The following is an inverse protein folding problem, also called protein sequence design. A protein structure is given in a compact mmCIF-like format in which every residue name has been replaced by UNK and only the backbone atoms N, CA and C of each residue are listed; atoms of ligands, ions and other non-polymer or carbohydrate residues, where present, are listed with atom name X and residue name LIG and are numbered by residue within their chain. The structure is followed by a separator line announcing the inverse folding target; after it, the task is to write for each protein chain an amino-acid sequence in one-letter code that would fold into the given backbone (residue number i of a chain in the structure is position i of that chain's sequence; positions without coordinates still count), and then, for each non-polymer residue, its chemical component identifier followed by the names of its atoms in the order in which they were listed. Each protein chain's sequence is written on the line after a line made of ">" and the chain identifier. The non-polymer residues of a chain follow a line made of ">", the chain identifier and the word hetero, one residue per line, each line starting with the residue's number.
data_IF_433504408937
#
_entry.id   IF_433504408937
#
_cell.length_a   1.000
_cell.length_b   1.000
_cell.length_c   1.000
_cell.angle_alpha   90.00
_cell.angle_beta   90.00
_cell.angle_gamma   90.00
#
_symmetry.space_group_name_H-M   'P 1'
#
loop_
_entity.id
_entity.type
_entity.pdbx_description
1 polymer ?
#
# COMPACT_ATOMS: atom_id res chain seq x y z
N UNK A 1 25.52 -36.74 -12.92
CA UNK A 1 23.88 -36.36 -12.51
C UNK A 1 23.90 -36.32 -10.84
N UNK A 2 23.65 -35.44 -10.58
CA UNK A 2 23.35 -35.33 -8.98
C UNK A 2 21.68 -34.73 -9.21
N UNK A 3 21.23 -35.46 -8.45
CA UNK A 3 20.07 -35.15 -7.87
C UNK A 3 19.12 -34.39 -7.04
N UNK A 4 18.89 -32.69 -7.46
CA UNK A 4 18.80 -31.71 -6.30
C UNK A 4 17.52 -32.17 -5.55
N UNK A 5 17.28 -32.21 -4.62
CA UNK A 5 16.54 -32.54 -3.50
C UNK A 5 15.73 -31.36 -3.36
N UNK A 6 14.25 -31.58 -3.66
CA UNK A 6 13.50 -30.72 -3.40
C UNK A 6 13.08 -30.52 -1.90
N UNK A 7 13.45 -29.91 -0.84
CA UNK A 7 13.21 -29.61 0.43
C UNK A 7 11.37 -29.45 0.43
N UNK A 8 11.17 -29.98 0.86
CA UNK A 8 9.57 -29.38 1.42
C UNK A 8 9.44 -27.98 2.50
N UNK A 9 9.00 -27.22 1.94
CA UNK A 9 8.96 -25.77 3.21
C UNK A 9 7.80 -26.31 4.11
N UNK A 10 7.97 -26.10 5.29
CA UNK A 10 7.73 -27.18 6.53
C UNK A 10 6.16 -26.18 6.74
N UNK A 11 6.12 -24.73 6.23
CA UNK A 11 4.66 -24.15 6.61
C UNK A 11 3.60 -24.59 5.77
N UNK A 12 3.62 -25.58 4.63
CA UNK A 12 2.94 -25.99 3.80
C UNK A 12 1.74 -27.31 4.33
N UNK A 13 2.10 -27.58 5.55
CA UNK A 13 1.38 -28.90 6.84
C UNK A 13 -0.28 -27.84 6.83
N UNK A 14 -0.96 -28.54 6.56
CA UNK A 14 -2.40 -28.68 6.63
C UNK A 14 -2.78 -27.92 8.03
N UNK A 15 -2.94 -26.68 8.70
CA UNK A 15 -3.30 -26.54 9.70
C UNK A 15 -4.17 -27.09 10.09
N UNK A 16 -5.00 -27.82 10.88
CA UNK A 16 -6.18 -28.62 11.60
C UNK A 16 -7.67 -27.60 10.51
N UNK A 17 -8.69 -28.10 10.18
CA UNK A 17 -9.48 -27.68 9.48
C UNK A 17 -10.52 -26.87 10.63
N UNK A 18 -10.42 -25.36 10.38
CA UNK A 18 -11.12 -24.71 11.26
C UNK A 18 -12.69 -24.81 11.40
N UNK A 19 -13.35 -25.40 11.97
CA UNK A 19 -14.21 -25.69 11.87
C UNK A 19 -15.45 -24.67 11.66
N UNK A 20 -15.27 -23.84 10.30
CA UNK A 20 -16.26 -22.40 9.68
C UNK A 20 -18.06 -22.26 10.62
N UNK A 21 -17.85 -21.52 11.12
CA UNK A 21 -18.91 -20.78 11.63
C UNK A 21 -19.29 -20.16 10.72
N UNK A 22 -19.63 -20.26 9.99
CA UNK A 22 -20.15 -18.96 8.57
C UNK A 22 -19.71 -17.78 8.51
N UNK A 23 -19.04 -17.16 9.78
CA UNK A 23 -17.95 -15.65 9.49
C UNK A 23 -16.83 -15.84 9.06
N UNK A 24 -16.51 -15.02 7.80
CA UNK A 24 -15.14 -15.04 7.44
C UNK A 24 -14.50 -13.77 8.05
N UNK A 25 -13.09 -13.74 8.97
CA UNK A 25 -12.85 -12.53 9.23
C UNK A 25 -11.41 -12.28 8.42
N UNK A 26 -11.99 -11.21 7.69
CA UNK A 26 -10.53 -10.66 6.84
C UNK A 26 -10.00 -9.52 7.17
N UNK A 27 -8.79 -9.51 7.10
CA UNK A 27 -8.08 -8.13 7.42
C UNK A 27 -7.50 -7.44 6.35
N UNK A 28 -7.88 -6.03 6.07
CA UNK A 28 -6.96 -5.40 4.79
C UNK A 28 -5.94 -4.39 5.51
N UNK A 29 -5.08 -4.26 4.84
CA UNK A 29 -3.68 -3.49 4.42
C UNK A 29 -3.95 -2.34 3.91
N UNK A 30 -4.06 -0.86 4.12
CA UNK A 30 -4.46 -0.22 3.06
C UNK A 30 -3.25 0.53 2.48
N UNK A 31 -3.58 1.16 0.84
CA UNK A 31 -2.25 1.73 0.51
C UNK A 31 -2.26 2.95 0.61
N UNK A 32 -0.95 3.44 0.42
CA UNK A 32 -0.45 4.95 0.12
C UNK A 32 -2.01 5.72 -0.26
N UNK A 33 -2.06 6.70 0.58
CA UNK A 33 -3.11 7.87 0.56
C UNK A 33 -4.59 7.59 1.30
N UNK A 34 -4.09 6.44 2.02
CA UNK A 34 -5.14 6.34 3.15
C UNK A 34 -4.88 7.02 5.00
N UNK A 35 -3.49 7.70 4.40
CA UNK A 35 -3.09 8.73 6.03
C UNK A 35 -3.74 10.19 5.89
N UNK A 36 -4.26 10.90 7.15
CA UNK A 36 -4.50 11.68 7.41
C UNK A 36 -3.38 12.84 8.39
N UNK A 37 -3.40 13.83 8.56
CA UNK A 37 -2.67 14.50 9.49
C UNK A 37 -2.90 13.86 10.87
N UNK A 38 -2.25 13.64 11.66
CA UNK A 38 -3.02 12.92 13.31
C UNK A 38 -3.56 11.87 13.52
N UNK A 39 -3.72 10.54 12.39
CA UNK A 39 -4.69 10.14 12.35
C UNK A 39 -4.11 8.96 13.64
N UNK A 40 -2.88 9.03 14.09
CA UNK A 40 -2.46 8.38 15.23
C UNK A 40 -2.73 8.51 16.53
N UNK A 41 -2.97 10.44 16.49
CA UNK A 41 -3.53 11.14 17.69
C UNK A 41 -4.21 10.39 19.22
N UNK A 42 -5.16 9.76 18.55
CA UNK A 42 -6.16 9.24 19.33
C UNK A 42 -5.68 7.86 20.09
N UNK A 43 -5.07 6.98 18.83
CA UNK A 43 -4.37 6.06 19.50
C UNK A 43 -2.94 5.76 20.68
N UNK A 44 -2.45 7.38 20.49
CA UNK A 44 -1.27 7.49 21.24
C UNK A 44 -1.69 7.12 22.68
N UNK A 45 -3.05 7.12 23.39
CA UNK A 45 -3.49 7.32 24.72
C UNK A 45 -3.49 5.66 25.06
N UNK A 46 -3.59 4.80 23.67
CA UNK A 46 -3.17 2.69 24.83
C UNK A 46 -1.79 3.06 24.76
N UNK A 47 -1.13 2.54 25.90
CA UNK A 47 0.26 2.17 26.15
C UNK A 47 1.07 0.67 24.83
N UNK A 48 -0.16 -0.18 25.06
CA UNK A 48 0.26 -1.11 23.70
C UNK A 48 0.53 -0.62 22.55
N UNK A 49 -0.18 0.28 21.88
CA UNK A 49 -0.08 0.90 20.52
C UNK A 49 0.79 1.89 20.96
N UNK A 50 1.74 2.79 21.71
CA UNK A 50 2.39 3.41 21.58
C UNK A 50 3.76 2.88 21.63
N UNK A 51 3.82 1.60 22.59
CA UNK A 51 5.32 0.99 22.91
C UNK A 51 5.71 0.43 21.04
N UNK A 52 4.25 0.01 20.47
CA UNK A 52 4.94 -1.06 19.53
C UNK A 52 4.75 0.22 18.47
N UNK A 53 4.41 1.19 18.16
CA UNK A 53 5.18 2.45 17.10
C UNK A 53 6.42 3.06 17.19
N UNK A 54 6.88 3.02 19.08
CA UNK A 54 8.10 3.69 19.32
C UNK A 54 8.79 2.62 18.81
N UNK A 55 8.48 1.60 18.89
CA UNK A 55 9.69 -0.16 18.55
C UNK A 55 9.78 -0.08 16.94
N UNK A 56 8.49 0.82 16.27
CA UNK A 56 8.58 0.18 14.56
C UNK A 56 9.31 1.60 14.21
N UNK A 57 9.46 2.74 15.31
CA UNK A 57 9.61 4.03 14.53
C UNK A 57 11.26 3.51 14.57
N UNK A 58 12.05 3.19 15.69
CA UNK A 58 13.00 2.67 16.31
C UNK A 58 13.65 1.57 14.51
N UNK A 59 13.30 0.87 14.29
CA UNK A 59 13.55 -0.15 13.56
C UNK A 59 13.71 0.37 12.35
N UNK A 60 12.22 1.58 11.54
CA UNK A 60 12.33 2.43 10.42
C UNK A 60 13.70 3.39 10.50
N UNK A 61 14.29 3.41 11.47
CA UNK A 61 14.82 4.54 11.40
C UNK A 61 14.25 6.10 10.73
N UNK A 62 12.88 6.28 10.98
CA UNK A 62 11.87 7.27 11.21
C UNK A 62 11.18 7.65 12.67
N UNK A 63 11.34 9.47 13.23
CA UNK A 63 10.07 9.24 13.93
C UNK A 63 8.50 9.37 13.04
N UNK A 64 8.16 7.42 13.70
CA UNK A 64 7.00 7.63 13.39
C UNK A 64 5.76 8.14 13.79
N UNK A 65 6.11 8.55 15.05
CA UNK A 65 5.24 9.11 16.18
C UNK A 65 4.47 10.64 15.85
N UNK A 66 6.26 11.63 15.73
CA UNK A 66 5.43 12.81 15.15
C UNK A 66 5.02 12.55 13.72
N UNK A 67 5.32 11.49 12.52
CA UNK A 67 5.02 11.89 11.59
C UNK A 67 3.32 11.28 11.64
N UNK A 68 2.86 10.54 12.22
CA UNK A 68 1.56 9.78 12.62
C UNK A 68 0.57 10.96 13.52
N UNK A 69 0.97 11.59 14.46
CA UNK A 69 0.53 12.34 15.17
C UNK A 69 0.10 13.71 15.07
N UNK A 70 1.12 14.92 14.39
CA UNK A 70 2.11 16.24 14.36
C UNK A 70 1.81 16.79 13.14
N UNK A 71 2.93 15.96 11.81
CA UNK A 71 3.36 16.39 10.90
C UNK A 71 2.07 16.68 10.33
N UNK A 72 1.95 18.11 9.17
CA UNK A 72 1.54 18.35 8.18
C UNK A 72 0.86 17.43 6.89
N UNK A 73 0.31 17.34 6.12
CA UNK A 73 -0.10 16.80 5.23
C UNK A 73 1.22 16.48 3.65
N UNK A 74 1.82 18.03 3.73
CA UNK A 74 3.04 17.38 2.44
C UNK A 74 3.97 16.52 3.00
N UNK A 75 4.73 16.67 4.36
CA UNK A 75 5.32 15.64 4.85
C UNK A 75 4.90 14.43 4.92
N UNK A 76 3.51 13.76 5.03
CA UNK A 76 3.27 12.74 5.72
C UNK A 76 2.57 12.32 3.83
N UNK A 77 2.50 12.84 3.02
CA UNK A 77 2.38 12.77 1.91
C UNK A 77 3.63 11.72 0.94
N UNK A 78 4.69 12.36 1.58
CA UNK A 78 6.01 12.43 1.25
C UNK A 78 6.03 10.31 0.98
N UNK A 79 6.64 9.24 -0.35
CA UNK A 79 6.73 7.93 0.09
C UNK A 79 7.49 7.86 1.07
N UNK A 80 8.50 8.32 1.22
CA UNK A 80 9.73 7.85 1.97
C UNK A 80 9.07 7.58 3.89
N UNK A 81 7.85 8.66 3.69
CA UNK A 81 7.56 8.71 5.51
C UNK A 81 6.00 7.84 4.99
N UNK A 82 5.07 7.95 4.19
CA UNK A 82 4.25 7.78 4.23
C UNK A 82 4.25 6.26 4.10
N UNK A 83 5.24 5.57 3.24
CA UNK A 83 4.77 3.98 3.43
C UNK A 83 5.26 3.18 4.81
N UNK A 84 6.40 3.85 5.05
CA UNK A 84 6.69 2.98 6.70
C UNK A 84 5.64 3.82 7.54
N UNK A 85 5.13 4.76 7.57
CA UNK A 85 3.98 4.72 8.47
C UNK A 85 2.62 4.46 8.63
N UNK A 86 2.21 3.83 7.34
CA UNK A 86 0.84 3.03 6.77
C UNK A 86 1.36 1.65 7.05
N UNK A 87 2.66 0.88 6.93
CA UNK A 87 2.68 -0.47 7.65
C UNK A 87 2.90 -0.53 9.14
N UNK A 88 3.73 0.29 9.86
CA UNK A 88 3.75 0.47 11.47
C UNK A 88 2.47 0.93 11.86
N UNK A 89 1.33 1.92 11.50
CA UNK A 89 -0.11 1.85 11.74
C UNK A 89 -0.57 0.56 11.51
N UNK A 90 -0.52 0.02 10.41
CA UNK A 90 -1.30 -1.51 10.40
C UNK A 90 -0.98 -2.62 11.57
N UNK A 91 0.57 -2.60 11.37
CA UNK A 91 0.64 -3.70 12.93
C UNK A 91 0.49 -3.12 14.21
N UNK A 92 0.44 -2.35 14.52
CA UNK A 92 0.31 -1.38 15.55
C UNK A 92 -1.09 -1.50 16.32
N UNK A 93 -2.16 -1.25 15.06
CA UNK A 93 -3.17 -0.61 15.44
C UNK A 93 -3.83 -2.20 15.73
N UNK A 94 -3.47 -3.10 15.05
CA UNK A 94 -3.85 -4.64 15.01
C UNK A 94 -4.08 -5.36 16.77
N UNK A 95 -2.11 -5.23 16.78
CA UNK A 95 -1.63 -5.60 17.77
C UNK A 95 -2.56 -5.19 19.57
N UNK A 96 -2.64 -3.83 19.24
CA UNK A 96 -3.40 -2.98 20.74
C UNK A 96 -5.08 -3.64 20.44
N UNK A 97 -5.89 -3.73 18.79
CA UNK A 97 -6.93 -4.72 19.44
C UNK A 97 -7.02 -5.61 19.75
N UNK A 98 -6.10 -6.61 19.02
CA UNK A 98 -6.14 -7.98 19.67
C UNK A 98 -4.73 -8.67 19.43
N UNK A 99 -3.88 -9.11 20.38
CA UNK A 99 -2.69 -9.32 19.74
C UNK A 99 -2.70 -10.65 19.30
N UNK A 100 -3.61 -11.85 19.02
CA UNK A 100 -3.76 -12.82 17.96
C UNK A 100 -4.56 -12.40 16.71
N UNK A 101 -4.88 -11.28 16.50
CA UNK A 101 -5.67 -10.61 15.30
C UNK A 101 -5.33 -11.86 14.25
N UNK A 102 -3.81 -11.40 13.89
CA UNK A 102 -3.39 -12.20 12.55
C UNK A 102 -3.54 -13.64 12.76
N UNK A 103 -3.75 -14.46 13.44
CA UNK A 103 -3.32 -16.43 13.64
C UNK A 103 -4.93 -16.29 13.34
N UNK A 104 -6.27 -15.30 14.60
CA UNK A 104 -7.63 -15.41 13.69
C UNK A 104 -7.95 -15.71 12.11
N UNK A 105 -7.45 -14.69 11.54
CA UNK A 105 -7.93 -14.12 10.28
C UNK A 105 -7.76 -15.26 9.35
N UNK A 106 -9.02 -15.87 8.75
CA UNK A 106 -8.83 -16.27 7.61
C UNK A 106 -8.57 -15.91 6.05
N UNK A 107 -8.62 -14.61 5.93
CA UNK A 107 -7.60 -14.12 4.81
C UNK A 107 -7.04 -12.49 5.46
N UNK A 108 -5.56 -12.38 4.92
CA UNK A 108 -4.92 -11.17 5.12
C UNK A 108 -4.53 -10.37 3.52
N UNK A 109 -4.50 -9.07 3.16
CA UNK A 109 -4.95 -9.07 2.19
C UNK A 109 -4.26 -7.56 2.29
N UNK A 110 -3.60 -6.89 1.58
CA UNK A 110 -2.90 -5.57 1.31
C UNK A 110 -3.15 -4.88 -0.21
N UNK A 111 -3.15 -3.27 0.03
CA UNK A 111 -3.21 -2.68 -1.30
C UNK A 111 -1.76 -2.07 -1.90
N UNK A 112 -0.84 -2.16 -2.73
CA UNK A 112 0.02 -1.74 -2.81
C UNK A 112 1.91 -1.86 -1.32
N UNK A 113 1.29 -0.87 -0.78
CA UNK A 113 2.68 -1.15 0.51
C UNK A 113 2.14 -1.80 1.42
N UNK A 114 0.11 -1.62 1.82
CA UNK A 114 -0.37 -2.65 2.53
C UNK A 114 -0.45 -4.14 2.41
N UNK A 115 0.46 -4.88 0.87
CA UNK A 115 0.79 -5.73 1.00
C UNK A 115 1.97 -6.27 1.88
N UNK A 116 2.88 -5.46 2.31
CA UNK A 116 3.91 -5.52 3.32
C UNK A 116 3.59 -5.72 4.79
N UNK A 117 2.74 -4.85 5.12
CA UNK A 117 2.17 -5.56 6.35
C UNK A 117 1.62 -6.70 6.37
N UNK A 118 0.45 -6.65 5.50
CA UNK A 118 -0.40 -8.42 5.20
C UNK A 118 0.56 -9.35 5.36
N UNK A 119 1.68 -9.36 4.85
CA UNK A 119 2.68 -10.32 4.66
C UNK A 119 3.53 -10.57 5.67
N UNK A 120 3.75 -9.70 6.52
CA UNK A 120 4.62 -10.18 8.39
C UNK A 120 2.90 -10.05 9.07
N UNK A 121 2.10 -10.12 8.69
CA UNK A 121 0.61 -10.30 9.97
C UNK A 121 0.81 -11.72 9.33
N UNK A 122 0.89 -12.10 8.21
CA UNK A 122 0.65 -13.49 7.78
C UNK A 122 2.02 -14.14 7.82
N UNK A 123 3.03 -13.80 8.82
CA UNK A 123 4.54 -14.41 9.45
C UNK A 123 5.13 -14.83 8.65
N UNK A 124 5.07 -14.33 6.84
CA UNK A 124 6.14 -14.49 5.67
C UNK A 124 7.53 -13.87 6.17
N UNK A 125 7.48 -12.96 6.52
CA UNK A 125 8.84 -12.22 7.35
C UNK A 125 8.35 -11.36 8.67
N UNK A 126 9.83 -11.27 9.42
CA UNK A 126 9.20 -10.24 10.56
C UNK A 126 8.23 -9.33 10.52
N UNK A 127 8.20 -8.68 11.74
CA UNK A 127 7.49 -7.16 11.71
C UNK A 127 8.87 -6.12 11.32
N UNK A 128 9.97 -6.55 11.73
CA UNK A 128 11.54 -5.51 11.85
C UNK A 128 11.75 -5.73 10.30
N UNK A 129 11.61 -6.90 9.51
CA UNK A 129 12.15 -7.12 8.15
C UNK A 129 10.67 -6.23 7.36
N UNK A 130 9.80 -5.89 7.37
CA UNK A 130 8.99 -5.15 7.06
C UNK A 130 8.96 -3.80 6.96
N UNK A 131 9.19 -3.43 8.53
CA UNK A 131 9.98 -2.39 8.41
C UNK A 131 11.23 -1.40 7.88
N UNK A 132 12.19 -2.75 7.51
CA UNK A 132 13.60 -1.99 6.66
C UNK A 132 12.89 -2.53 5.42
N UNK A 133 12.17 -3.17 4.62
CA UNK A 133 12.31 -3.11 3.35
C UNK A 133 11.35 -2.41 3.34
N UNK A 134 10.39 -1.54 3.78
CA UNK A 134 9.34 -0.57 3.93
C UNK A 134 10.18 0.83 3.51
N UNK A 135 10.98 0.79 4.83
CA UNK A 135 12.21 1.94 4.67
C UNK A 135 12.53 2.00 2.88
N UNK A 136 13.31 1.15 2.58
CA UNK A 136 14.00 1.19 1.74
C UNK A 136 13.43 1.27 0.46
N UNK A 137 12.17 0.37 0.27
CA UNK A 137 11.01 0.67 -0.75
C UNK A 137 10.56 2.35 -0.95
N UNK A 138 10.36 2.91 0.30
CA UNK A 138 10.11 4.11 0.30
C UNK A 138 10.71 5.23 -0.18
N UNK A 139 12.13 4.85 0.17
CA UNK A 139 13.36 5.89 -0.08
C UNK A 139 13.38 5.90 -1.78
N UNK A 140 12.97 4.81 -2.30
CA UNK A 140 13.76 4.59 -3.76
C UNK A 140 12.50 4.91 -4.18
N UNK A 141 11.36 4.91 -4.18
CA UNK A 141 10.14 5.68 -4.48
C UNK A 141 10.22 6.91 -4.88
N UNK A 142 10.47 7.57 -3.59
CA UNK A 142 10.82 8.93 -3.72
C UNK A 142 11.94 9.45 -4.56
N UNK A 143 12.59 8.75 -4.41
CA UNK A 143 14.03 8.93 -5.27
C UNK A 143 14.05 8.84 -6.83
N UNK A 144 13.07 7.71 -7.34
CA UNK A 144 12.57 7.42 -8.59
C UNK A 144 11.23 8.54 -8.88
N UNK A 145 10.48 9.12 -8.16
CA UNK A 145 9.41 10.28 -8.55
C UNK A 145 10.65 11.41 -8.05
N UNK A 146 11.79 12.40 -7.48
CA UNK A 146 12.31 13.24 -8.27
C UNK A 146 12.75 13.13 -9.53
N UNK A 147 13.36 12.20 -10.29
CA UNK A 147 13.44 12.06 -11.47
C UNK A 147 12.93 12.84 -12.56
N UNK A 148 11.50 12.77 -12.49
CA UNK A 148 10.55 13.18 -13.81
C UNK A 148 9.11 13.59 -13.02
N UNK A 149 8.90 14.73 -13.09
CA UNK A 149 8.00 15.29 -13.03
C UNK A 149 6.48 14.04 -13.81
N UNK A 150 6.08 13.25 -12.36
CA UNK A 150 5.21 12.56 -13.12
C UNK A 150 4.16 12.07 -12.28
N UNK A 151 2.80 12.65 -12.37
CA UNK A 151 1.48 12.15 -11.29
C UNK A 151 0.90 10.61 -12.32
N UNK A 152 -0.84 10.78 -11.34
CA UNK A 152 -1.55 9.95 -11.99
C UNK A 152 -2.99 10.21 -11.88
N UNK A 153 -4.00 9.72 -12.72
CA UNK A 153 -5.21 10.01 -12.56
C UNK A 153 -6.04 8.92 -12.79
N UNK A 154 -6.99 8.91 -11.81
CA UNK A 154 -8.47 7.95 -11.75
C UNK A 154 -9.16 8.09 -12.93
N UNK A 155 -9.81 7.47 -13.95
CA UNK A 155 -10.42 7.44 -14.85
C UNK A 155 -11.93 6.61 -14.62
N UNK A 156 -12.60 6.94 -14.30
CA UNK A 156 -14.07 6.50 -14.00
C UNK A 156 -14.90 6.27 -14.81
N UNK A 157 -15.96 5.62 -15.32
CA UNK A 157 -16.50 5.28 -16.45
C UNK A 157 -16.06 4.95 -17.95
N UNK A 158 -16.78 5.17 -18.74
CA UNK A 158 -16.49 4.68 -19.74
C UNK A 158 -16.61 3.37 -20.15
N UNK A 159 -16.44 3.15 -21.77
CA UNK A 159 -16.52 1.67 -21.81
C UNK A 159 -14.54 1.38 -21.60
N UNK A 160 -14.65 -0.03 -21.30
CA UNK A 160 -13.24 -0.25 -20.67
C UNK A 160 -12.21 -0.27 -21.75
N UNK A 161 -12.15 -0.84 -23.02
CA UNK A 161 -11.80 -1.15 -23.66
C UNK A 161 -10.89 0.32 -24.44
N UNK A 162 -11.92 0.89 -25.01
CA UNK A 162 -11.82 2.09 -24.82
C UNK A 162 -11.21 3.43 -24.05
N UNK A 163 -11.61 3.50 -23.12
CA UNK A 163 -10.60 3.61 -21.89
C UNK A 163 -9.09 3.44 -21.75
N UNK A 164 -8.65 2.32 -21.66
CA UNK A 164 -7.46 1.71 -22.06
C UNK A 164 -6.91 1.96 -23.11
N UNK A 165 -7.44 2.09 -24.48
CA UNK A 165 -6.99 2.21 -25.58
C UNK A 165 -6.75 3.92 -25.68
N UNK A 166 -7.23 4.67 -24.86
CA UNK A 166 -7.48 6.42 -25.39
C UNK A 166 -6.01 6.93 -23.67
N UNK A 167 -5.84 5.91 -23.45
CA UNK A 167 -5.01 6.05 -22.80
C UNK A 167 -3.66 5.68 -23.23
N UNK A 168 -3.69 4.34 -23.42
CA UNK A 168 -2.30 4.18 -24.43
C UNK A 168 -2.27 4.85 -25.65
N UNK A 169 -2.87 5.34 -26.25
CA UNK A 169 -3.06 6.46 -27.18
C UNK A 169 -2.27 7.72 -26.81
N UNK A 170 -2.66 8.11 -25.50
CA UNK A 170 -2.18 9.27 -24.97
C UNK A 170 -0.63 9.30 -24.40
N UNK A 171 0.13 8.06 -24.81
CA UNK A 171 1.41 7.85 -24.22
C UNK A 171 1.17 7.72 -22.58
N UNK A 172 0.35 7.17 -21.89
CA UNK A 172 -0.12 7.25 -20.79
C UNK A 172 0.19 5.63 -20.18
N UNK A 173 0.62 5.22 -19.11
CA UNK A 173 0.77 3.48 -18.83
C UNK A 173 -0.41 3.28 -17.94
N UNK A 174 -1.63 2.67 -18.33
CA UNK A 174 -2.69 2.38 -17.07
C UNK A 174 -1.59 1.65 -15.70
N UNK A 175 -1.94 2.23 -15.03
CA UNK A 175 -1.02 1.87 -13.29
C UNK A 175 -1.96 0.66 -12.41
N UNK A 176 -3.13 1.12 -12.80
CA UNK A 176 -3.91 0.12 -11.73
C UNK A 176 -5.59 0.09 -12.28
N UNK A 177 -6.42 -1.00 -12.01
CA UNK A 177 -7.60 -1.52 -12.24
C UNK A 177 -8.09 -2.22 -11.19
N UNK A 178 -9.09 -1.04 -10.57
CA UNK A 178 -9.67 -1.07 -8.96
C UNK A 178 -10.95 -1.43 -9.36
N UNK A 179 -11.28 -2.55 -10.05
CA UNK A 179 -13.02 -2.88 -10.06
C UNK A 179 -13.21 -1.82 -11.45
N UNK A 180 -14.72 -2.65 -11.46
CA UNK A 180 -15.61 -2.01 -12.60
C UNK A 180 -15.51 -1.05 -13.01
N UNK A 181 -14.89 -0.43 -14.06
CA UNK A 181 -15.11 1.01 -14.49
C UNK A 181 -14.12 2.23 -14.03
N UNK A 182 -12.68 1.69 -12.86
CA UNK A 182 -12.12 2.59 -12.65
C UNK A 182 -10.83 1.87 -13.17
N UNK A 183 -10.15 3.05 -13.26
CA UNK A 183 -8.76 2.73 -14.37
C UNK A 183 -7.51 3.92 -14.11
N UNK A 184 -6.47 3.47 -13.47
CA UNK A 184 -5.50 4.80 -12.85
C UNK A 184 -4.21 4.90 -14.10
N UNK A 185 -4.50 5.68 -14.82
CA UNK A 185 -3.48 6.40 -16.01
C UNK A 185 -2.46 7.26 -15.04
N UNK A 186 -1.17 6.74 -15.52
CA UNK A 186 -0.23 7.36 -14.94
C UNK A 186 0.72 7.40 -16.66
N UNK A 187 1.91 8.76 -16.21
CA UNK A 187 2.26 9.37 -16.90
C UNK A 187 3.18 11.05 -16.60
N UNK A 188 4.06 11.15 -17.52
CA UNK A 188 4.18 12.48 -16.91
C UNK A 188 3.52 13.69 -17.06
N UNK A 189 3.23 15.14 -15.96
CA UNK A 189 2.41 15.95 -15.88
C UNK A 189 1.59 16.17 -17.36
N UNK A 190 2.82 17.18 -18.12
CA UNK A 190 1.98 17.32 -19.00
C UNK A 190 1.24 16.31 -20.15
N UNK A 191 1.51 15.13 -20.36
CA UNK A 191 1.19 13.72 -21.08
C UNK A 191 -0.62 13.86 -19.96
N UNK A 192 -0.52 13.63 -18.70
CA UNK A 192 -1.93 13.71 -17.89
C UNK A 192 -2.58 15.27 -18.71
N UNK A 193 -2.37 16.40 -18.35
CA UNK A 193 -2.92 17.80 -18.82
C UNK A 193 -3.49 17.55 -20.42
N UNK A 194 -2.83 16.70 -21.47
CA UNK A 194 -3.43 16.77 -22.63
C UNK A 194 -4.43 15.82 -22.84
N UNK A 195 -4.06 14.90 -21.95
CA UNK A 195 -5.57 13.40 -21.80
C UNK A 195 -6.62 14.28 -20.82
N UNK A 196 -6.46 15.14 -19.91
CA UNK A 196 -7.25 15.86 -19.56
C UNK A 196 -8.53 16.41 -20.26
N UNK A 197 -7.56 17.22 -21.26
CA UNK A 197 -7.92 18.18 -22.59
C UNK A 197 -8.94 17.73 -23.42
N UNK A 198 -9.11 15.89 -23.52
CA UNK A 198 -9.77 15.40 -24.02
C UNK A 198 -9.83 14.47 -23.54
N UNK A 199 -10.46 14.09 -22.54
CA UNK A 199 -10.67 12.71 -22.13
C UNK A 199 -11.83 11.75 -23.04
N UNK A 200 -11.80 10.57 -22.66
CA UNK A 200 -12.70 9.31 -23.51
C UNK A 200 -13.75 9.07 -23.25
N UNK A 201 -15.53 9.18 -23.88
CA UNK A 201 -16.50 9.58 -23.84
C UNK A 201 -17.26 8.93 -22.25
N UNK A 202 -17.65 9.70 -21.78
CA UNK A 202 -18.59 9.05 -20.77
C UNK A 202 -17.73 9.12 -19.37
N UNK A 203 -16.45 9.34 -19.26
CA UNK A 203 -15.18 9.41 -18.38
C UNK A 203 -15.40 10.32 -17.06
N UNK A 204 -15.18 10.35 -16.42
CA UNK A 204 -14.49 11.65 -14.85
C UNK A 204 -13.11 11.35 -15.20
N UNK A 205 -12.36 12.39 -14.64
CA UNK A 205 -11.14 12.53 -14.36
C UNK A 205 -10.87 12.63 -13.19
N UNK A 206 -9.81 12.22 -12.26
CA UNK A 206 -9.84 12.27 -11.13
C UNK A 206 -8.40 12.70 -10.81
N UNK A 207 -7.38 13.68 -10.66
CA UNK A 207 -6.45 13.75 -10.42
C UNK A 207 -6.01 13.31 -8.91
N UNK A 208 -4.78 12.26 -9.20
CA UNK A 208 -4.26 12.04 -7.97
C UNK A 208 -3.49 12.94 -6.73
N UNK A 209 -3.21 12.50 -5.48
CA UNK A 209 -2.52 13.09 -4.88
C UNK A 209 -1.36 12.44 -4.49
N UNK A 210 -0.18 12.03 -5.53
CA UNK A 210 0.75 11.58 -5.82
C UNK A 210 2.03 11.99 -5.93
N UNK A 211 3.21 11.38 -5.23
CA UNK A 211 4.49 11.94 -5.67
C UNK A 211 4.83 11.65 -6.39
N UNK A 212 4.27 10.52 -6.80
CA UNK A 212 5.01 10.37 -8.50
C UNK A 212 3.98 9.29 -9.22
N UNK A 213 4.13 8.77 -10.56
CA UNK A 213 3.98 7.54 -11.37
C UNK A 213 4.65 6.72 -10.86
N UNK A 214 4.55 5.82 -10.02
CA UNK A 214 5.14 4.61 -10.16
C UNK A 214 4.06 3.49 -10.20
N UNK A 215 4.62 2.81 -11.84
CA UNK A 215 3.40 1.23 -12.05
C UNK A 215 3.36 0.05 -11.18
N UNK A 216 2.96 -0.44 -10.93
CA UNK A 216 3.24 -1.88 -10.32
C UNK A 216 2.23 -2.89 -10.94
N UNK A 217 2.03 -2.69 -12.61
CA UNK A 217 1.57 -3.55 -13.69
C UNK A 217 2.63 -4.39 -13.51
N UNK A 218 3.97 -4.47 -13.83
CA UNK A 218 5.04 -4.82 -14.08
C UNK A 218 5.81 -6.16 -12.86
N UNK A 219 4.94 -5.72 -12.00
CA UNK A 219 5.01 -7.08 -10.36
C UNK A 219 5.06 -8.29 -11.17
#
# INVERSE_FOLDING_TARGET
>A
MTTVGTSSVPWLASGPSRGHSGDVLAIVAPGQGAQKPGFLSDWMSDPTFSDHLAWLSAVADIDLVTHGTTSDETTIKDTAVAQPLLVAAALATAWSVDPEIFSRADLLAGHSVGEIAAGAAAGAFSAEAAMVLVRERGRAMAEAASRTATSMTAVIGGDADEVLAAIEAAGLTPANHNGKGQVVAAGTVEQLEAFAAKPPSRTRLFPLSVAGALSLIHI
#
